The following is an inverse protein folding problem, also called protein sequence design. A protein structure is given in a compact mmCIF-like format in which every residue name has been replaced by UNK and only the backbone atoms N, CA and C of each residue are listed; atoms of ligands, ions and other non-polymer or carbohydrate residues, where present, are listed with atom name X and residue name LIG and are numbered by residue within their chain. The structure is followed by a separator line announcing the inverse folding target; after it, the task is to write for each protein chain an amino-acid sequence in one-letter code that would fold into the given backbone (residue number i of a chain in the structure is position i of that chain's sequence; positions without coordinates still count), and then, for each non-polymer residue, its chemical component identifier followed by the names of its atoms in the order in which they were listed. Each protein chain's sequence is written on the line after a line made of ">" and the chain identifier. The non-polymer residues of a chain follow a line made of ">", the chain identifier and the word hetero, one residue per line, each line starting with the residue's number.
data_IF_538459023422
#
_entry.id   IF_538459023422
#
_cell.length_a   1.000
_cell.length_b   1.000
_cell.length_c   1.000
_cell.angle_alpha   90.00
_cell.angle_beta   90.00
_cell.angle_gamma   90.00
#
_symmetry.space_group_name_H-M   'P 1'
#
loop_
_entity.id
_entity.type
_entity.pdbx_description
1 polymer ?
#
# COMPACT_ATOMS: atom_id res chain seq x y z
N UNK A 1 -9.68 25.23 -16.44
CA UNK A 1 -10.19 23.48 -15.66
C UNK A 1 -9.66 23.59 -14.07
N UNK A 2 -11.05 23.98 -12.95
CA UNK A 2 -10.17 24.19 -11.83
C UNK A 2 -10.29 22.37 -11.23
N UNK A 3 -8.79 22.08 -11.09
CA UNK A 3 -8.54 20.97 -10.28
C UNK A 3 -9.28 20.72 -8.67
N UNK A 4 -10.07 20.15 -8.57
CA UNK A 4 -10.77 19.51 -7.62
C UNK A 4 -10.07 19.54 -6.31
N UNK A 5 -9.35 20.47 -5.28
CA UNK A 5 -8.50 20.47 -4.77
C UNK A 5 -9.25 19.44 -3.52
N UNK A 6 -9.26 17.40 -3.60
CA UNK A 6 -9.91 17.03 -2.93
C UNK A 6 -8.84 16.93 -1.87
N UNK A 7 -9.28 17.59 -0.77
CA UNK A 7 -8.51 17.75 0.77
C UNK A 7 -9.22 16.75 1.42
N UNK A 8 -8.77 16.07 1.94
CA UNK A 8 -9.44 15.23 3.22
C UNK A 8 -9.06 13.52 3.33
N UNK A 9 -9.63 12.99 4.56
CA UNK A 9 -9.61 11.43 4.35
C UNK A 9 -10.19 10.67 3.69
N UNK A 10 -9.97 9.80 3.02
CA UNK A 10 -10.61 8.79 1.93
C UNK A 10 -12.09 8.01 2.87
N UNK A 11 -12.85 8.20 2.66
CA UNK A 11 -14.22 7.51 3.47
C UNK A 11 -14.18 5.76 3.07
N UNK A 12 -13.97 5.42 2.52
CA UNK A 12 -13.47 4.13 2.44
C UNK A 12 -12.10 3.60 3.25
N UNK A 13 -11.52 4.32 3.69
CA UNK A 13 -9.78 4.16 5.00
C UNK A 13 -10.31 4.36 6.22
N UNK A 14 -11.36 4.42 6.91
CA UNK A 14 -11.02 4.77 7.92
C UNK A 14 -11.24 3.74 9.28
N UNK A 15 -11.21 2.19 8.34
CA UNK A 15 -11.58 0.83 9.28
C UNK A 15 -10.46 0.26 9.60
N UNK A 16 -9.47 0.94 9.06
CA UNK A 16 -8.15 -0.20 9.86
C UNK A 16 -7.22 0.46 11.09
N UNK A 17 -6.95 0.39 12.32
CA UNK A 17 -6.58 0.68 12.83
C UNK A 17 -5.09 1.21 13.22
N UNK A 18 -4.82 0.67 12.00
CA UNK A 18 -3.29 0.44 11.51
C UNK A 18 -2.64 2.20 10.78
N UNK A 19 -3.56 2.56 9.79
CA UNK A 19 -3.49 3.41 9.02
C UNK A 19 -4.68 4.00 8.46
N UNK A 20 -4.77 5.24 7.42
CA UNK A 20 -5.55 5.44 6.84
C UNK A 20 -5.39 6.71 5.31
N UNK A 21 -5.69 6.33 4.51
CA UNK A 21 -5.07 6.97 3.45
C UNK A 21 -6.06 8.47 3.49
N UNK A 22 -5.66 9.50 3.19
CA UNK A 22 -6.06 11.11 2.77
C UNK A 22 -5.05 11.61 1.37
N UNK A 23 -6.14 12.75 1.05
CA UNK A 23 -5.30 13.31 -0.27
C UNK A 23 -4.83 14.92 0.18
N UNK A 24 -3.96 15.44 -0.11
CA UNK A 24 -3.17 16.69 0.48
C UNK A 24 -2.68 17.53 -0.75
N UNK A 25 -2.71 18.32 -0.82
CA UNK A 25 -2.60 19.18 -2.24
C UNK A 25 -2.77 18.41 -3.75
N UNK A 26 -3.90 17.63 -3.81
CA UNK A 26 -4.15 16.51 -4.90
C UNK A 26 -2.86 15.20 -4.71
N UNK A 27 -1.89 14.91 -3.70
CA UNK A 27 -1.30 14.27 -4.14
C UNK A 27 -2.20 12.95 -2.78
N UNK A 28 -1.80 11.76 -3.33
CA UNK A 28 -2.32 10.77 -2.21
C UNK A 28 -1.34 9.89 -1.32
N UNK A 29 -1.87 9.91 -0.24
CA UNK A 29 -0.63 9.49 1.26
C UNK A 29 -1.34 8.62 2.23
N UNK A 30 -0.55 7.87 2.82
CA UNK A 30 -1.15 6.97 3.70
C UNK A 30 -0.65 7.47 4.81
N UNK A 31 -1.30 7.49 6.23
CA UNK A 31 -0.41 7.60 7.28
C UNK A 31 -0.78 6.04 8.39
N UNK A 32 0.38 6.28 8.78
CA UNK A 32 0.81 4.79 9.82
C UNK A 32 0.57 5.22 10.67
N UNK A 33 -0.13 4.56 11.87
CA UNK A 33 -0.63 4.42 12.95
C UNK A 33 0.37 3.93 14.21
N UNK A 34 0.72 4.15 15.57
CA UNK A 34 1.64 3.47 16.43
C UNK A 34 1.59 2.18 16.60
N UNK A 35 0.42 1.82 16.32
CA UNK A 35 -0.28 0.57 16.84
C UNK A 35 0.56 -0.64 15.19
N UNK A 36 0.90 0.49 14.51
CA UNK A 36 1.35 -0.70 13.28
C UNK A 36 3.10 -0.31 13.40
N UNK A 37 3.74 0.28 14.00
CA UNK A 37 5.04 1.04 13.90
C UNK A 37 5.73 -0.17 13.63
N UNK A 38 5.89 -1.03 15.09
CA UNK A 38 6.89 -2.44 14.63
C UNK A 38 6.66 -3.51 13.52
N UNK A 39 5.76 -3.63 12.84
CA UNK A 39 5.63 -4.25 11.75
C UNK A 39 6.14 -3.02 10.00
N UNK A 40 6.26 -1.83 10.72
CA UNK A 40 6.70 -1.19 9.03
C UNK A 40 7.75 -0.93 9.26
N UNK A 41 8.21 -0.61 11.09
CA UNK A 41 10.01 -0.70 11.13
C UNK A 41 10.86 -1.99 10.59
N UNK A 42 9.80 -3.27 10.85
CA UNK A 42 10.50 -4.70 10.60
C UNK A 42 10.44 -4.73 8.61
N UNK A 43 9.46 -4.36 7.96
CA UNK A 43 9.43 -4.45 6.89
C UNK A 43 10.08 -3.74 6.17
N UNK A 44 10.44 -2.29 6.50
CA UNK A 44 11.47 -1.26 6.33
C UNK A 44 12.97 -1.86 6.21
N UNK A 45 13.50 -2.26 7.72
CA UNK A 45 14.49 -2.96 8.10
C UNK A 45 15.13 -3.94 7.98
N UNK A 46 14.48 -4.67 7.51
CA UNK A 46 14.39 -6.38 6.88
C UNK A 46 15.32 -6.55 5.90
N UNK A 47 14.85 -5.82 4.80
CA UNK A 47 15.29 -5.57 3.43
C UNK A 47 14.20 -5.96 2.52
N UNK A 48 13.28 -6.56 3.33
CA UNK A 48 12.08 -7.25 2.39
C UNK A 48 11.29 -6.29 1.37
N UNK A 49 11.29 -4.76 2.01
CA UNK A 49 10.81 -3.81 1.07
C UNK A 49 11.23 -3.85 -0.20
N UNK A 50 13.22 -3.66 0.10
CA UNK A 50 13.71 -3.43 -1.31
C UNK A 50 13.36 -4.45 -2.10
N UNK A 51 13.41 -5.94 -1.50
CA UNK A 51 13.35 -6.96 -2.00
C UNK A 51 11.84 -7.57 -3.10
N UNK A 52 10.61 -6.69 -2.99
CA UNK A 52 9.60 -6.49 -3.66
C UNK A 52 9.66 -5.77 -4.39
N UNK A 53 10.26 -4.71 -3.89
CA UNK A 53 9.88 -3.46 -4.75
C UNK A 53 11.00 -3.72 -5.74
N UNK A 54 12.20 -4.23 -6.09
CA UNK A 54 12.90 -4.78 -7.03
C UNK A 54 12.43 -5.89 -8.05
N UNK A 55 11.46 -6.44 -6.93
CA UNK A 55 10.87 -7.29 -8.41
C UNK A 55 9.60 -7.39 -8.87
N UNK A 56 9.23 -5.73 -8.86
CA UNK A 56 7.80 -5.43 -9.33
C UNK A 56 6.49 -5.86 -8.63
N UNK A 57 7.08 -6.53 -7.44
CA UNK A 57 5.72 -7.11 -6.43
C UNK A 57 5.30 -6.23 -5.36
N UNK A 58 5.66 -4.97 -5.24
CA UNK A 58 5.31 -4.16 -4.34
C UNK A 58 5.20 -2.41 -5.14
N UNK A 59 4.33 -1.41 -5.41
CA UNK A 59 3.87 -0.30 -5.47
C UNK A 59 5.18 0.40 -3.90
N UNK A 60 6.38 1.17 -5.09
CA UNK A 60 6.88 1.68 -3.96
C UNK A 60 6.57 3.01 -3.58
N UNK A 61 6.85 3.16 -2.47
CA UNK A 61 6.52 4.38 -1.46
C UNK A 61 7.53 5.36 -0.78
N UNK A 62 7.17 6.74 -0.73
CA UNK A 62 8.52 7.07 0.44
C UNK A 62 7.79 7.56 1.62
N UNK A 63 8.83 7.38 2.90
CA UNK A 63 8.78 8.65 3.70
C UNK A 63 8.71 9.87 3.65
N UNK A 64 7.73 10.93 3.88
CA UNK A 64 6.98 11.91 3.87
C UNK A 64 7.52 12.59 4.86
N UNK A 65 7.65 14.29 5.20
CA UNK A 65 7.19 14.62 6.50
C UNK A 65 6.65 15.44 6.27
N UNK A 66 5.44 15.87 6.19
CA UNK A 66 4.38 16.98 5.57
C UNK A 66 3.83 17.14 7.37
N UNK A 67 3.59 18.75 7.17
CA UNK A 67 2.72 19.46 8.71
C UNK A 67 1.22 18.82 8.92
N UNK A 68 0.71 17.62 8.26
CA UNK A 68 -0.07 17.14 8.77
C UNK A 68 -0.94 15.96 9.70
N UNK A 69 0.38 15.49 10.43
CA UNK A 69 -0.19 14.63 11.39
C UNK A 69 -0.96 15.01 12.62
N UNK A 70 -2.38 14.77 12.18
CA UNK A 70 -3.60 15.53 12.78
C UNK A 70 -3.63 14.91 14.21
N UNK A 71 -2.78 14.08 14.32
CA UNK A 71 -3.04 13.17 15.54
C UNK A 71 -2.02 12.25 16.30
N UNK A 72 -1.48 12.25 17.76
CA UNK A 72 -1.34 12.03 18.85
C UNK A 72 -0.98 9.99 18.42
N UNK A 73 -1.69 9.63 17.45
CA UNK A 73 -1.47 8.13 16.71
C UNK A 73 -0.97 8.26 15.99
N UNK A 74 -0.03 9.32 14.92
CA UNK A 74 0.56 9.03 13.99
C UNK A 74 2.11 8.52 14.38
N UNK A 75 2.36 7.88 13.47
CA UNK A 75 3.81 7.53 13.08
C UNK A 75 4.79 8.29 12.59
N UNK A 76 4.37 7.47 10.95
CA UNK A 76 5.01 7.86 9.97
C UNK A 76 3.59 8.24 8.79
N UNK A 77 4.13 9.28 7.75
CA UNK A 77 3.33 9.25 6.49
C UNK A 77 4.55 9.10 5.31
N UNK A 78 3.66 7.81 4.51
CA UNK A 78 4.33 7.67 3.22
C UNK A 78 3.42 7.72 1.78
N UNK A 79 3.87 8.40 0.73
CA UNK A 79 3.54 8.86 -0.16
C UNK A 79 3.84 7.29 -1.33
N UNK A 80 2.56 6.89 -1.50
CA UNK A 80 2.87 5.50 -2.86
C UNK A 80 2.98 6.23 -4.41
N UNK A 81 3.47 5.74 -4.87
CA UNK A 81 3.40 5.64 -6.36
C UNK A 81 1.85 5.36 -6.67
N UNK A 82 1.27 6.46 -7.21
CA UNK A 82 0.08 6.07 -7.73
C UNK A 82 0.12 4.99 -9.42
N UNK A 83 -0.96 4.23 -9.01
CA UNK A 83 -1.50 3.60 -10.25
C UNK A 83 -2.43 4.22 -10.66
N UNK A 84 -2.23 4.68 -12.26
CA UNK A 84 -3.23 5.35 -12.81
C UNK A 84 -4.65 4.65 -13.21
N UNK A 85 -4.63 3.41 -13.28
CA UNK A 85 -5.64 2.52 -13.69
C UNK A 85 -5.90 1.27 -13.17
N UNK A 86 -7.53 1.51 -12.45
CA UNK A 86 -7.76 0.31 -11.00
C UNK A 86 -8.78 -0.64 -11.86
N UNK A 87 -8.18 -1.93 -11.70
CA UNK A 87 -8.51 -2.82 -12.03
C UNK A 87 -9.66 -3.64 -11.01
N UNK A 88 -10.43 -4.38 -11.19
CA UNK A 88 -11.26 -4.98 -10.53
C UNK A 88 -11.28 -6.71 -10.40
N UNK A 89 -11.05 -7.22 -9.33
CA UNK A 89 -11.59 -9.06 -9.59
C UNK A 89 -12.22 -9.66 -10.68
N UNK A 90 -13.27 -8.93 -10.33
CA UNK A 90 -14.74 -9.52 -11.89
C UNK A 90 -14.23 -8.81 -12.79
N UNK A 91 -13.11 -8.39 -13.23
CA UNK A 91 -13.20 -7.70 -14.59
C UNK A 91 -11.49 -8.46 -15.27
N UNK A 92 -11.37 -9.33 -14.29
CA UNK A 92 -10.27 -9.93 -15.14
C UNK A 92 -10.64 -11.17 -15.49
N UNK A 93 -9.98 -11.75 -16.64
CA UNK A 93 -10.17 -12.94 -17.10
C UNK A 93 -9.08 -14.16 -16.09
N UNK A 94 -9.66 -15.39 -16.23
CA UNK A 94 -8.83 -16.28 -15.62
C UNK A 94 -7.17 -16.54 -15.50
N UNK A 95 -6.71 -15.70 -16.19
CA UNK A 95 -5.03 -15.98 -16.47
C UNK A 95 -4.69 -14.65 -15.87
N UNK A 96 -5.49 -13.41 -15.59
CA UNK A 96 -5.11 -12.65 -14.75
C UNK A 96 -5.40 -12.84 -13.17
N UNK A 97 -6.65 -14.00 -13.09
CA UNK A 97 -6.90 -14.55 -11.91
C UNK A 97 -5.95 -15.31 -11.07
N UNK A 98 -5.42 -15.99 -12.19
CA UNK A 98 -4.27 -17.18 -11.93
C UNK A 98 -2.86 -16.75 -11.24
N UNK A 99 -2.43 -15.56 -12.64
CA UNK A 99 -1.02 -14.62 -12.10
C UNK A 99 -1.59 -13.80 -11.12
N UNK A 100 -2.61 -13.01 -10.43
CA UNK A 100 -2.56 -12.60 -8.95
C UNK A 100 -2.34 -13.39 -8.11
N UNK A 101 -2.77 -14.90 -8.05
CA UNK A 101 -2.90 -15.85 -7.06
C UNK A 101 -0.82 -16.29 -6.65
N UNK A 102 -0.53 -16.48 -8.39
CA UNK A 102 0.87 -16.71 -8.32
C UNK A 102 1.81 -14.99 -7.77
N UNK A 103 1.37 -14.33 -8.22
CA UNK A 103 2.24 -13.28 -7.52
C UNK A 103 1.71 -13.02 -5.93
N UNK A 104 0.10 -13.61 -5.64
CA UNK A 104 0.43 -13.27 -3.83
C UNK A 104 1.44 -14.49 -2.95
N UNK A 105 1.41 -15.70 -3.64
CA UNK A 105 2.19 -17.16 -3.31
C UNK A 105 3.70 -16.38 -3.61
N UNK A 106 3.99 -16.13 -4.55
CA UNK A 106 5.36 -15.23 -4.44
C UNK A 106 5.85 -14.24 -3.42
N UNK A 107 4.68 -13.35 -3.19
CA UNK A 107 5.60 -12.11 -1.89
C UNK A 107 5.40 -13.00 -0.73
N UNK A 108 4.22 -14.18 -0.37
CA UNK A 108 4.33 -14.75 0.60
C UNK A 108 5.88 -15.51 0.82
N UNK A 109 5.92 -16.03 0.14
CA UNK A 109 7.29 -16.82 0.10
C UNK A 109 8.75 -16.37 0.23
N UNK A 110 8.54 -14.90 -0.28
CA UNK A 110 9.78 -14.01 0.29
C UNK A 110 9.01 -13.56 1.45
N UNK A 111 8.21 -13.04 1.85
CA UNK A 111 7.73 -12.24 2.98
C UNK A 111 8.45 -13.42 4.16
N UNK A 112 8.19 -14.75 4.00
CA UNK A 112 8.91 -15.66 5.10
C UNK A 112 9.97 -15.78 5.60
N UNK A 113 11.09 -15.48 5.01
CA UNK A 113 12.38 -15.37 4.47
C UNK A 113 13.59 -14.10 5.33
N UNK A 114 12.00 -13.29 5.44
CA UNK A 114 12.38 -11.83 6.15
C UNK A 114 11.76 -11.94 7.59
N UNK A 115 10.93 -13.48 8.02
CA UNK A 115 10.18 -13.23 9.30
C UNK A 115 8.67 -12.77 9.35
N UNK A 116 8.42 -12.21 8.28
CA UNK A 116 6.88 -11.81 7.90
C UNK A 116 5.92 -12.48 7.01
N UNK A 117 4.50 -12.15 7.27
CA UNK A 117 3.49 -12.67 6.46
C UNK A 117 2.43 -12.17 6.05
N UNK A 118 1.30 -12.50 4.62
CA UNK A 118 0.78 -11.32 4.53
C UNK A 118 0.03 -10.80 5.19
N UNK A 119 -0.66 -9.89 5.26
CA UNK A 119 -2.19 -9.51 5.99
C UNK A 119 -2.80 -9.08 5.26
N UNK A 120 -4.17 -9.44 5.20
CA UNK A 120 -5.47 -9.26 4.31
C UNK A 120 -5.01 -9.33 2.87
N UNK A 121 -4.60 -10.92 2.21
CA UNK A 121 -4.06 -11.19 0.87
C UNK A 121 -5.45 -11.16 0.08
N UNK A 122 -5.94 -10.40 -0.54
CA UNK A 122 -6.87 -10.78 -0.75
C UNK A 122 -6.36 -10.05 -2.56
N UNK A 123 -7.54 -10.63 -3.73
CA UNK A 123 -7.58 -10.12 -4.84
C UNK A 123 -7.72 -8.59 -5.31
N UNK A 124 -8.38 -8.08 -4.30
CA UNK A 124 -8.48 -6.54 -4.44
C UNK A 124 -7.11 -5.85 -3.96
N UNK A 125 -5.93 -6.63 -3.43
CA UNK A 125 -4.35 -6.07 -3.06
C UNK A 125 -3.47 -6.07 -4.50
N UNK A 126 -4.09 -6.75 -5.38
CA UNK A 126 -3.32 -6.99 -6.71
C UNK A 126 -3.87 -6.31 -7.80
N UNK A 127 -2.46 -5.46 -8.45
CA UNK A 127 -3.03 -4.76 -9.84
C UNK A 127 -2.25 -5.13 -11.07
N UNK A 128 -3.23 -4.36 -11.85
CA UNK A 128 -1.64 -5.21 -13.00
C UNK A 128 -1.32 -3.71 -13.69
N UNK A 129 0.14 -3.75 -13.58
CA UNK A 129 0.49 -2.34 -14.28
C UNK A 129 1.30 -2.78 -15.61
N UNK A 130 0.54 -2.40 -16.84
CA UNK A 130 1.44 -2.40 -18.35
C UNK A 130 1.02 -4.09 -18.60
N UNK A 131 -0.06 -4.17 -18.57
CA UNK A 131 -0.36 -5.36 -19.01
C UNK A 131 -0.14 -6.93 -17.98
#
# INVERSE_FOLDING_TARGET
>A
MKKIEINGKIPSSFRDPSGYLFYYNGSLYRQINNAYQENYDLLMNSGLYNTLINADLLIPHKEVDIDRKESSIAYKIIKPRLIPFISYPYEWCFSQLKNAALVTLEIQKKAIEFGMSLKDSSAYNIQFRNG
#
